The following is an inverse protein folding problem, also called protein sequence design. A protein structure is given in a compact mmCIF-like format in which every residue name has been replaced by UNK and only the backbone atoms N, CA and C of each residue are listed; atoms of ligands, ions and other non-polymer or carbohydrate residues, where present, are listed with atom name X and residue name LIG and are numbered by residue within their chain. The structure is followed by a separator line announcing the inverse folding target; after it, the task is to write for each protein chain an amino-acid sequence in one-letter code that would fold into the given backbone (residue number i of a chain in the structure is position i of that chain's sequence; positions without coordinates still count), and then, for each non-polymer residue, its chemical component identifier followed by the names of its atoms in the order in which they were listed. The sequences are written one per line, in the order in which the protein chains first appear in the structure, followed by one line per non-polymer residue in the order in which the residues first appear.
data_IF_712324184511
#
_entry.id   IF_712324184511
#
_cell.length_a   1.000
_cell.length_b   1.000
_cell.length_c   1.000
_cell.angle_alpha   90.00
_cell.angle_beta   90.00
_cell.angle_gamma   90.00
#
_symmetry.space_group_name_H-M   'P 1'
#
loop_
_entity.id
_entity.type
_entity.pdbx_description
1 polymer ?
#
# COMPACT_ATOMS: atom_id res chain seq x y z
N UNK A 1 10.43 -17.65 21.80
CA UNK A 1 11.85 -16.73 20.91
C UNK A 1 11.92 -15.92 22.02
N UNK A 2 13.26 -15.43 21.75
CA UNK A 2 13.76 -14.69 22.52
C UNK A 2 13.65 -12.92 22.11
N UNK A 3 12.85 -11.79 23.36
CA UNK A 3 12.25 -10.73 22.99
C UNK A 3 12.59 -10.22 21.52
N UNK A 4 12.01 -9.18 21.38
CA UNK A 4 12.35 -8.16 20.15
C UNK A 4 12.42 -6.56 21.19
N UNK A 5 13.57 -6.76 20.97
CA UNK A 5 13.73 -4.87 21.85
C UNK A 5 14.13 -4.21 21.07
N UNK A 6 13.00 -3.71 20.53
CA UNK A 6 12.80 -2.18 20.59
C UNK A 6 12.07 -1.01 20.87
N UNK A 7 12.50 -0.61 22.60
CA UNK A 7 11.16 -0.50 23.23
C UNK A 7 11.94 0.89 23.97
N UNK A 8 13.03 1.44 22.92
CA UNK A 8 13.24 2.79 23.22
C UNK A 8 12.70 4.48 22.93
N UNK A 9 11.88 3.91 21.55
CA UNK A 9 10.72 4.83 21.03
C UNK A 9 9.75 4.96 22.03
N UNK A 10 9.41 6.68 22.03
CA UNK A 10 8.69 6.64 23.27
C UNK A 10 7.24 6.89 22.20
N UNK A 11 7.51 7.23 20.59
CA UNK A 11 6.09 7.44 20.06
C UNK A 11 6.16 6.10 19.45
N UNK A 12 5.25 5.90 18.53
CA UNK A 12 5.14 5.00 17.53
C UNK A 12 3.72 5.43 16.69
N UNK A 13 3.95 5.24 15.46
CA UNK A 13 2.97 5.21 14.23
C UNK A 13 2.49 3.42 14.30
N UNK A 14 1.05 3.47 14.95
CA UNK A 14 0.74 2.73 15.50
C UNK A 14 -0.01 1.83 14.57
N UNK A 15 -1.24 2.28 13.65
CA UNK A 15 -1.96 1.86 12.52
C UNK A 15 -2.21 2.85 11.29
N UNK A 16 -2.64 2.74 10.40
CA UNK A 16 -2.55 3.44 9.38
C UNK A 16 -4.61 2.79 8.55
N UNK A 17 -5.09 3.90 8.64
CA UNK A 17 -6.90 3.63 8.20
C UNK A 17 -6.88 3.61 6.84
N UNK A 18 -7.77 2.22 6.16
CA UNK A 18 -7.46 2.48 5.02
C UNK A 18 -9.13 2.26 4.35
N UNK A 19 -9.25 2.51 3.10
CA UNK A 19 -11.10 3.26 2.65
C UNK A 19 -10.87 1.94 1.98
N UNK A 20 -11.77 1.68 1.36
CA UNK A 20 -12.64 0.33 0.06
C UNK A 20 -13.63 1.44 -0.69
N UNK A 21 -13.86 1.37 -1.78
CA UNK A 21 -15.40 1.14 -2.53
C UNK A 21 -16.38 0.48 -1.99
N UNK A 22 -17.77 1.12 -2.16
CA UNK A 22 -18.87 -0.10 -1.86
C UNK A 22 -18.62 -0.77 -2.52
N UNK A 23 -19.04 -2.83 -1.77
CA UNK A 23 -19.10 -3.76 -2.26
C UNK A 23 -17.40 -4.21 -2.72
N UNK A 24 -16.31 -3.63 -2.61
CA UNK A 24 -14.91 -4.16 -2.68
C UNK A 24 -14.74 -4.69 -1.78
N UNK A 25 -15.22 -4.84 -0.70
CA UNK A 25 -14.40 -5.09 0.67
C UNK A 25 -13.72 -6.61 0.29
N UNK A 26 -13.94 -7.78 -0.15
CA UNK A 26 -13.11 -8.89 -0.56
C UNK A 26 -12.18 -8.69 -1.28
N UNK A 27 -12.05 -7.84 -2.38
CA UNK A 27 -10.92 -7.16 -3.03
C UNK A 27 -9.86 -6.32 -2.44
N UNK A 28 -10.04 -5.68 -1.67
CA UNK A 28 -9.54 -5.07 -0.39
C UNK A 28 -8.99 -6.11 0.36
N UNK A 29 -9.05 -7.20 1.04
CA UNK A 29 -8.36 -8.11 1.66
C UNK A 29 -8.13 -9.07 0.54
N UNK A 30 -7.92 -8.95 -0.52
CA UNK A 30 -7.10 -10.23 -1.20
C UNK A 30 -5.45 -8.88 -1.62
N UNK A 31 -6.12 -7.37 -1.48
CA UNK A 31 -4.83 -7.05 -2.06
C UNK A 31 -4.14 -6.60 -0.71
N UNK A 32 -4.57 -6.37 0.76
CA UNK A 32 -3.82 -6.69 1.68
C UNK A 32 -3.03 -8.22 2.10
N UNK A 33 -3.55 -8.90 1.64
CA UNK A 33 -2.92 -10.51 1.42
C UNK A 33 -1.74 -10.81 0.72
N UNK A 34 -1.78 -9.93 -0.63
CA UNK A 34 -0.90 -9.49 -1.60
C UNK A 34 0.32 -9.51 -1.15
N UNK A 35 -0.26 -8.14 -0.45
CA UNK A 35 1.10 -7.34 0.43
C UNK A 35 1.82 -8.34 1.49
N UNK A 36 1.30 -9.12 1.54
CA UNK A 36 1.90 -10.81 2.91
C UNK A 36 1.03 -10.51 4.50
N UNK A 37 -0.16 -9.42 4.03
CA UNK A 37 -0.44 -9.23 5.24
C UNK A 37 -1.53 -10.76 6.03
N UNK A 38 -1.64 -10.49 7.03
CA UNK A 38 -2.68 -11.37 7.58
C UNK A 38 -4.27 -10.66 7.62
N UNK A 39 -5.38 -11.21 6.64
CA UNK A 39 -6.91 -10.93 7.22
C UNK A 39 -6.85 -11.25 7.95
N UNK A 40 -8.17 -10.79 8.71
CA UNK A 40 -9.17 -10.98 10.18
C UNK A 40 -9.86 -10.44 9.65
N UNK A 41 -11.38 -10.72 8.95
CA UNK A 41 -12.62 -10.11 8.97
C UNK A 41 -13.42 -10.92 10.05
N UNK A 42 -14.10 -9.86 11.22
CA UNK A 42 -15.24 -10.75 11.93
C UNK A 42 -16.18 -9.95 11.97
N UNK A 43 -16.79 -9.32 10.51
CA UNK A 43 -17.97 -8.44 10.28
C UNK A 43 -17.50 -7.08 10.66
N UNK A 44 -18.68 -5.95 10.47
CA UNK A 44 -18.79 -4.95 11.08
C UNK A 44 -18.53 -3.53 10.26
N UNK A 45 -17.65 -2.58 11.30
CA UNK A 45 -17.23 -2.11 10.29
C UNK A 45 -15.61 -1.49 9.25
N UNK A 46 -15.18 -2.14 10.10
CA UNK A 46 -13.48 -2.75 9.50
C UNK A 46 -13.48 -4.13 9.61
N UNK A 47 -12.12 -4.46 8.46
CA UNK A 47 -11.27 -5.64 8.31
C UNK A 47 -10.00 -5.12 9.24
N UNK A 48 -9.54 -5.91 9.66
CA UNK A 48 -8.17 -5.88 10.25
C UNK A 48 -7.13 -6.23 8.83
N UNK A 49 -6.12 -6.55 8.85
CA UNK A 49 -4.62 -6.68 8.11
C UNK A 49 -3.64 -6.39 9.53
N UNK A 50 -2.90 -7.71 9.18
CA UNK A 50 -1.96 -7.58 10.24
C UNK A 50 -0.61 -7.44 9.67
N UNK A 51 0.34 -6.69 9.58
CA UNK A 51 1.43 -6.56 8.69
C UNK A 51 2.77 -7.37 9.12
N UNK A 52 2.52 -7.99 11.18
CA UNK A 52 3.29 -9.29 11.24
C UNK A 52 2.29 -10.36 11.41
N UNK A 53 2.33 -11.71 10.40
CA UNK A 53 1.60 -12.18 9.90
C UNK A 53 0.61 -12.90 11.00
N UNK A 54 2.19 -13.94 12.05
CA UNK A 54 2.29 -14.57 13.22
C UNK A 54 1.37 -13.34 14.39
N UNK A 55 1.42 -12.65 14.40
CA UNK A 55 1.54 -11.52 15.73
C UNK A 55 -0.04 -11.14 15.97
N UNK A 56 -0.66 -10.70 16.63
CA UNK A 56 -2.31 -10.25 16.93
C UNK A 56 -2.10 -9.44 17.74
N UNK A 57 -1.69 -8.31 17.00
CA UNK A 57 -1.23 -6.77 18.27
C UNK A 57 -2.36 -5.78 17.44
N UNK A 58 -3.58 -5.53 17.92
CA UNK A 58 -4.80 -4.80 17.23
C UNK A 58 -4.40 -3.57 17.28
N UNK A 59 -3.32 -2.94 17.69
CA UNK A 59 -3.18 -2.41 18.38
C UNK A 59 -1.73 -1.10 17.54
N UNK A 60 -1.03 -2.07 17.39
CA UNK A 60 0.16 -1.92 16.63
C UNK A 60 0.70 -2.40 15.73
N UNK A 61 1.37 -2.19 14.69
CA UNK A 61 1.73 -2.78 13.44
C UNK A 61 0.34 -3.48 12.20
N UNK A 62 -0.81 -2.19 12.52
CA UNK A 62 -1.61 -3.26 12.04
C UNK A 62 -2.44 -1.88 10.98
N UNK A 63 -2.92 -2.79 9.69
CA UNK A 63 -4.14 -1.84 8.94
C UNK A 63 -5.43 -2.25 9.54
N UNK A 64 -6.09 -0.80 9.24
CA UNK A 64 -7.36 -1.29 9.25
C UNK A 64 -8.08 -0.92 7.89
N UNK A 65 -9.12 -1.57 7.51
CA UNK A 65 -9.71 -1.28 6.06
C UNK A 65 -11.23 -1.59 6.42
N UNK A 66 -11.86 -0.49 6.15
CA UNK A 66 -13.31 0.15 5.65
C UNK A 66 -14.04 0.53 4.67
N UNK A 67 -15.08 0.07 4.44
CA UNK A 67 -16.17 0.71 3.32
C UNK A 67 -16.36 2.29 3.27
N UNK A 68 -15.94 2.72 2.18
CA UNK A 68 -15.52 4.27 2.11
C UNK A 68 -17.32 5.13 2.69
N UNK A 69 -17.64 6.01 3.57
CA UNK A 69 -19.16 6.06 3.90
C UNK A 69 -19.88 6.72 2.29
N UNK A 70 -20.78 6.58 2.76
CA UNK A 70 -22.00 7.40 1.41
C UNK A 70 -21.61 8.69 1.20
N UNK A 71 -21.28 9.32 2.09
CA UNK A 71 -20.42 10.98 1.43
C UNK A 71 -19.33 11.07 1.09
N UNK A 72 -18.30 10.25 1.52
CA UNK A 72 -16.81 10.12 0.89
C UNK A 72 -17.21 9.68 -0.44
N UNK A 73 -17.94 8.37 -0.61
CA UNK A 73 -18.19 8.02 -2.04
C UNK A 73 -19.17 9.24 -3.00
N UNK A 74 -19.83 9.77 -2.24
CA UNK A 74 -20.88 10.81 -3.03
C UNK A 74 -19.78 11.74 -3.89
N UNK A 75 -18.77 12.02 -3.02
CA UNK A 75 -17.63 12.97 -3.18
C UNK A 75 -17.19 12.85 -4.14
N UNK A 76 -16.18 11.59 -3.93
CA UNK A 76 -15.29 10.80 -5.22
C UNK A 76 -15.93 10.67 -6.33
N UNK A 77 -17.33 10.26 -6.73
CA UNK A 77 -17.80 9.75 -7.87
C UNK A 77 -18.18 11.34 -8.87
N UNK A 78 -18.58 12.29 -7.54
CA UNK A 78 -18.59 13.84 -8.07
C UNK A 78 -17.21 14.57 -8.74
N UNK A 79 -16.35 14.19 -8.12
CA UNK A 79 -14.49 14.63 -8.06
C UNK A 79 -14.22 13.74 -9.33
N UNK A 80 -14.98 12.98 -9.75
CA UNK A 80 -14.56 11.89 -10.95
C UNK A 80 -15.00 12.58 -12.08
N UNK A 81 -16.41 12.56 -11.75
CA UNK A 81 -16.74 13.00 -13.00
C UNK A 81 -16.59 14.69 -13.52
N UNK A 82 -16.51 15.52 -12.66
CA UNK A 82 -15.81 16.82 -13.26
C UNK A 82 -13.82 16.49 -13.28
N UNK A 83 -13.73 15.68 -13.18
CA UNK A 83 -12.42 15.26 -13.50
C UNK A 83 -11.99 14.40 -14.48
N UNK A 84 -13.40 14.29 -15.25
CA UNK A 84 -13.47 13.34 -16.73
C UNK A 84 -12.85 14.35 -18.30
N UNK A 85 -12.78 15.72 -18.08
CA UNK A 85 -12.37 16.17 -19.10
C UNK A 85 -11.73 17.85 -18.33
N UNK A 86 -11.08 18.48 -19.48
CA UNK A 86 -10.85 20.18 -18.99
C UNK A 86 -9.64 20.30 -18.49
N UNK A 87 -9.37 21.43 -17.75
CA UNK A 87 -8.35 21.41 -17.32
C UNK A 87 -8.00 20.87 -15.53
N UNK A 88 -9.17 20.44 -14.66
CA UNK A 88 -8.95 19.03 -14.34
C UNK A 88 -8.52 18.34 -14.64
N UNK A 89 -9.18 17.73 -15.46
CA UNK A 89 -8.49 16.13 -16.39
C UNK A 89 -7.25 16.11 -16.39
N UNK A 90 -6.78 17.15 -17.09
CA UNK A 90 -5.11 17.72 -17.26
C UNK A 90 -4.28 17.37 -16.24
N UNK A 91 -4.71 18.46 -15.55
CA UNK A 91 -4.14 18.69 -13.98
C UNK A 91 -3.70 16.87 -13.14
N UNK A 92 -5.45 16.27 -12.96
CA UNK A 92 -5.14 15.09 -12.69
C UNK A 92 -4.08 14.09 -12.85
N UNK A 93 -4.11 14.35 -14.46
CA UNK A 93 -3.50 13.24 -15.41
C UNK A 93 -1.98 12.81 -15.43
N UNK A 94 -1.36 14.69 -15.20
CA UNK A 94 -0.29 15.00 -15.33
C UNK A 94 0.34 14.40 -13.78
N UNK A 95 -0.50 14.73 -12.76
CA UNK A 95 -0.20 14.52 -11.60
C UNK A 95 -0.24 12.75 -11.46
N UNK A 96 -0.95 11.98 -12.15
CA UNK A 96 -0.99 10.38 -11.95
C UNK A 96 0.04 10.19 -12.34
N UNK A 97 0.91 11.00 -13.40
CA UNK A 97 1.75 10.30 -14.50
C UNK A 97 3.59 10.57 -13.67
N UNK A 98 3.30 11.85 -12.99
CA UNK A 98 4.36 12.17 -12.03
C UNK A 98 4.16 11.21 -10.93
N UNK A 99 3.26 11.04 -10.11
CA UNK A 99 3.11 9.80 -8.93
C UNK A 99 3.75 8.55 -10.06
N UNK A 100 3.40 7.84 -10.58
CA UNK A 100 4.02 6.89 -11.32
C UNK A 100 5.35 6.96 -11.60
N UNK A 101 5.99 8.21 -12.08
CA UNK A 101 7.51 8.05 -12.59
C UNK A 101 8.34 8.55 -11.67
N UNK A 102 7.95 8.93 -10.43
CA UNK A 102 8.73 9.42 -8.89
C UNK A 102 7.79 8.99 -7.57
N UNK A 103 7.53 7.78 -7.47
CA UNK A 103 6.55 7.43 -6.37
C UNK A 103 7.13 7.50 -5.28
N UNK A 104 8.54 7.67 -4.91
CA UNK A 104 9.33 8.12 -3.64
C UNK A 104 8.81 9.59 -3.73
N UNK A 105 8.24 10.45 -4.62
CA UNK A 105 7.75 11.28 -3.64
C UNK A 105 6.48 11.92 -3.48
N UNK A 106 5.57 10.79 -3.35
CA UNK A 106 4.08 10.60 -3.61
C UNK A 106 3.67 10.38 -2.12
N UNK A 107 2.29 10.48 -1.61
CA UNK A 107 1.78 10.38 -0.92
C UNK A 107 1.87 8.68 -0.75
N UNK A 108 3.06 8.05 0.17
CA UNK A 108 2.65 6.40 0.27
C UNK A 108 2.96 6.10 2.04
N UNK A 109 2.80 4.65 2.37
CA UNK A 109 2.95 4.37 3.87
C UNK A 109 4.10 3.17 3.19
N UNK A 110 4.89 2.69 4.38
CA UNK A 110 5.97 1.54 3.70
C UNK A 110 5.68 0.42 4.74
N UNK A 111 5.97 -0.66 4.62
CA UNK A 111 6.02 -1.98 4.76
C UNK A 111 7.04 -2.25 4.89
N UNK A 112 7.86 -3.12 5.80
CA UNK A 112 9.06 -3.94 5.74
C UNK A 112 8.97 -5.02 5.88
N UNK A 113 9.52 -6.02 4.84
CA UNK A 113 9.99 -7.56 4.33
C UNK A 113 10.63 -7.82 5.23
N UNK A 114 10.57 -9.05 5.89
CA UNK A 114 11.86 -9.74 6.47
C UNK A 114 13.30 -10.25 5.88
N UNK A 115 12.82 -10.18 4.44
CA UNK A 115 14.17 -10.42 3.60
C UNK A 115 14.01 -9.94 2.02
N UNK A 116 14.99 -9.95 1.19
CA UNK A 116 15.12 -9.82 0.12
C UNK A 116 14.32 -10.93 -0.80
N UNK A 117 14.54 -11.91 -0.20
CA UNK A 117 13.83 -12.86 -1.23
C UNK A 117 11.96 -13.08 -0.92
N UNK A 118 11.51 -12.47 0.46
CA UNK A 118 10.22 -12.58 0.34
C UNK A 118 9.58 -11.00 -0.10
N UNK A 119 10.65 -9.55 -0.20
CA UNK A 119 10.30 -8.90 -1.59
C UNK A 119 10.16 -9.49 -2.79
N UNK A 120 10.96 -10.24 -2.84
CA UNK A 120 11.27 -10.21 -4.81
C UNK A 120 9.58 -11.18 -4.81
N UNK A 121 9.14 -12.51 -3.80
CA UNK A 121 8.11 -13.00 -4.06
C UNK A 121 6.80 -12.37 -4.08
N UNK A 122 6.81 -10.98 -3.31
CA UNK A 122 5.46 -10.29 -3.11
C UNK A 122 5.88 -9.63 -4.55
N UNK A 123 6.48 -8.79 -5.01
CA UNK A 123 6.60 -8.35 -6.33
C UNK A 123 6.09 -9.06 -7.53
N UNK A 124 6.30 -10.51 -7.44
CA UNK A 124 6.65 -11.26 -8.26
C UNK A 124 4.68 -11.92 -8.57
N UNK A 125 4.17 -12.05 -6.91
CA UNK A 125 2.94 -12.44 -6.69
C UNK A 125 1.61 -11.05 -6.90
N UNK A 126 2.62 -9.88 -7.15
CA UNK A 126 1.45 -8.27 -7.52
C UNK A 126 1.52 -8.53 -8.90
N UNK A 127 2.80 -8.49 -8.97
CA UNK A 127 3.07 -8.10 -10.98
C UNK A 127 2.35 -9.26 -11.78
N UNK A 128 1.85 -10.50 -11.25
CA UNK A 128 1.42 -11.78 -11.65
C UNK A 128 -0.46 -11.43 -11.91
N UNK A 129 -0.82 -11.11 -10.48
CA UNK A 129 -2.28 -10.31 -10.26
C UNK A 129 -2.41 -9.51 -10.81
N UNK A 130 -2.42 -8.73 -11.20
CA UNK A 130 -2.51 -7.14 -11.61
C UNK A 130 -2.04 -7.60 -13.30
N UNK A 131 -1.73 -8.65 -13.34
CA UNK A 131 -1.80 -8.79 -15.55
C UNK A 131 -2.92 -10.12 -15.28
N UNK A 132 -3.03 -11.08 -14.51
CA UNK A 132 -3.97 -12.04 -14.78
C UNK A 132 -5.32 -12.18 -14.02
N UNK A 133 -5.17 -11.59 -12.72
CA UNK A 133 -6.52 -11.49 -12.29
C UNK A 133 -7.82 -11.06 -12.54
N UNK A 134 -9.00 -11.60 -13.12
CA UNK A 134 -9.93 -10.62 -13.45
C UNK A 134 -10.38 -9.44 -12.92
N UNK A 135 -9.71 -9.39 -11.49
CA UNK A 135 -10.82 -8.34 -10.42
C UNK A 135 -9.44 -7.28 -10.42
N UNK A 136 -8.15 -7.62 -10.45
CA UNK A 136 -7.24 -7.16 -9.87
C UNK A 136 -6.15 -6.36 -10.92
N UNK A 137 -6.53 -7.17 -12.48
CA UNK A 137 -5.79 -6.83 -13.73
C UNK A 137 -6.53 -5.03 -13.67
N UNK A 138 -5.00 -4.20 -13.71
CA UNK A 138 -5.42 -2.84 -14.12
C UNK A 138 -5.44 -2.46 -12.51
N UNK A 139 -5.73 -2.72 -11.80
CA UNK A 139 -6.15 -2.45 -10.21
C UNK A 139 -5.08 -2.35 -9.40
N UNK A 140 -3.81 -3.34 -9.98
CA UNK A 140 -3.07 -3.62 -8.91
C UNK A 140 -1.92 -3.38 -9.83
N UNK A 141 -0.40 -2.80 -9.13
CA UNK A 141 1.11 -2.63 -10.33
C UNK A 141 2.21 -2.67 -9.25
N UNK A 142 3.17 -3.62 -9.71
CA UNK A 142 4.18 -2.94 -9.48
C UNK A 142 5.23 -1.51 -10.19
N UNK A 143 4.97 -0.09 -9.45
CA UNK A 143 4.96 0.65 -10.06
C UNK A 143 6.74 0.90 -10.30
N UNK A 144 7.75 0.48 -9.39
CA UNK A 144 9.01 0.88 -9.62
C UNK A 144 9.65 0.11 -8.66
N UNK A 145 10.81 -0.52 -8.69
CA UNK A 145 12.19 -1.04 -8.09
C UNK A 145 13.12 0.16 -7.89
N UNK A 146 13.51 0.58 -6.84
CA UNK A 146 14.91 1.13 -6.53
C UNK A 146 16.00 0.08 -5.91
N UNK A 147 16.52 -0.06 -6.51
CA UNK A 147 17.59 -1.01 -5.89
C UNK A 147 19.32 0.14 -5.58
N UNK A 148 19.91 0.09 -4.43
CA UNK A 148 21.56 0.71 -4.06
C UNK A 148 21.77 1.15 -5.14
N UNK A 149 22.15 1.85 -5.35
CA UNK A 149 22.68 2.91 -6.16
C UNK A 149 21.74 3.43 -7.95
N UNK A 150 20.64 2.21 -7.90
CA UNK A 150 20.08 2.86 -9.11
C UNK A 150 19.56 4.58 -9.12
N UNK A 151 19.45 5.26 -10.41
CA UNK A 151 18.77 6.75 -10.31
C UNK A 151 17.45 6.71 -9.62
N UNK A 152 16.96 7.66 -8.17
CA UNK A 152 16.15 7.67 -7.88
C UNK A 152 15.75 6.78 -6.57
N UNK A 153 16.98 6.15 -6.55
CA UNK A 153 17.38 5.29 -4.92
C UNK A 153 17.03 6.47 -3.72
N UNK A 154 16.32 6.64 -2.57
CA UNK A 154 16.31 7.56 -1.45
C UNK A 154 17.78 6.88 -1.13
N UNK A 155 18.27 5.94 -0.36
CA UNK A 155 19.33 5.39 0.06
C UNK A 155 19.54 3.99 -0.88
N UNK A 156 20.96 3.52 0.17
CA UNK A 156 21.97 2.61 -0.21
C UNK A 156 21.76 2.09 0.74
N UNK A 157 21.15 1.71 1.67
CA UNK A 157 20.51 0.88 2.87
C UNK A 157 19.51 0.01 2.78
N UNK A 158 18.51 0.09 1.70
CA UNK A 158 17.48 -0.65 1.81
C UNK A 158 17.07 -0.66 0.01
N UNK A 159 16.18 -1.69 -0.75
CA UNK A 159 15.81 -2.09 -1.86
C UNK A 159 14.17 -1.11 -1.42
N UNK A 160 13.67 -0.31 -2.31
CA UNK A 160 12.62 0.17 -2.17
C UNK A 160 11.79 -0.17 -3.52
N UNK A 161 10.76 -0.82 -3.48
CA UNK A 161 9.74 -1.07 -4.21
C UNK A 161 8.35 -0.44 -3.76
N UNK A 162 7.72 -0.17 -5.19
CA UNK A 162 6.32 0.51 -5.14
C UNK A 162 5.28 -0.01 -5.40
N UNK A 163 3.93 -0.43 -4.99
CA UNK A 163 3.14 -1.23 -5.37
C UNK A 163 1.69 0.08 -5.34
N UNK A 164 1.32 0.56 -6.86
CA UNK A 164 0.19 1.25 -6.79
C UNK A 164 -1.37 0.29 -6.80
N UNK A 165 -2.21 0.75 -6.28
CA UNK A 165 -3.69 -0.30 -5.83
C UNK A 165 -4.12 1.50 -6.22
N UNK A 166 -5.79 1.10 -6.96
CA UNK A 166 -6.85 2.08 -6.47
C UNK A 166 -8.13 1.13 -5.86
N UNK A 167 -7.59 0.01 -5.26
CA UNK A 167 -8.92 -0.38 -4.01
C UNK A 167 -8.52 -0.35 -2.68
N UNK A 168 -7.31 -0.06 -2.26
CA UNK A 168 -7.21 0.43 -0.93
C UNK A 168 -7.04 2.07 -1.20
N UNK A 169 -7.27 2.85 0.39
CA UNK A 169 -6.52 3.92 -0.13
C UNK A 169 -6.74 4.88 1.49
N UNK A 170 -5.67 5.46 2.28
CA UNK A 170 -5.60 5.97 3.20
C UNK A 170 -6.15 7.75 3.35
N UNK A 171 -6.96 7.44 1.87
CA UNK A 171 -7.84 9.06 1.74
C UNK A 171 -8.54 8.83 0.10
N UNK A 172 -8.59 9.81 -0.87
CA UNK A 172 -8.88 9.17 -1.97
C UNK A 172 -8.90 8.41 -3.06
N UNK A 173 -9.50 7.37 -3.21
CA UNK A 173 -9.30 6.20 -3.89
C UNK A 173 -9.40 6.22 -5.40
N UNK A 174 -9.91 7.38 -6.00
CA UNK A 174 -9.91 8.21 -7.45
C UNK A 174 -8.83 8.10 -7.74
N UNK A 175 -7.28 8.37 -7.28
CA UNK A 175 -6.13 8.74 -7.18
C UNK A 175 -5.39 7.88 -6.92
N UNK A 176 -5.77 6.81 -6.33
CA UNK A 176 -5.19 5.24 -5.55
C UNK A 176 -4.55 5.37 -4.36
N UNK A 177 -3.66 4.26 -4.55
CA UNK A 177 -2.35 4.32 -3.02
C UNK A 177 -1.16 3.94 -3.62
N UNK A 178 0.11 4.34 -3.51
CA UNK A 178 1.03 3.74 -3.65
C UNK A 178 1.56 2.97 -1.77
N UNK A 179 2.12 1.96 -2.42
CA UNK A 179 2.67 1.37 -0.92
C UNK A 179 3.92 0.65 -0.75
N UNK A 180 4.81 1.45 -0.45
CA UNK A 180 6.17 1.18 -0.06
C UNK A 180 6.46 -0.15 -0.05
N UNK A 181 7.00 -1.33 -0.15
CA UNK A 181 7.79 -2.77 -0.03
C UNK A 181 8.98 -2.60 0.59
N UNK A 182 9.84 -2.33 1.61
CA UNK A 182 11.33 -2.42 1.67
C UNK A 182 11.66 -3.52 2.47
N UNK A 183 13.16 -3.89 1.87
CA UNK A 183 14.14 -4.89 2.47
C UNK A 183 15.34 -3.79 2.79
N UNK A 184 15.46 -3.50 4.23
CA UNK A 184 16.78 -3.02 4.54
C UNK A 184 17.83 -4.39 4.73
N UNK A 185 18.84 -3.91 4.08
CA UNK A 185 19.70 -4.53 3.75
C UNK A 185 20.83 -4.51 5.31
N UNK A 186 21.09 -5.70 5.79
CA UNK A 186 21.82 -6.16 6.66
C UNK A 186 22.89 -5.00 7.05
N UNK A 187 23.33 -4.33 7.87
CA UNK A 187 24.06 -3.43 8.19
C UNK A 187 25.38 -4.27 8.39
N UNK A 188 26.47 -4.53 7.78
CA UNK A 188 27.95 -5.91 8.91
C UNK A 188 27.87 -4.73 9.67
N UNK A 189 28.06 -5.57 10.71
CA UNK A 189 28.66 -5.29 12.12
C UNK A 189 29.68 -5.11 12.16
N UNK A 190 30.20 -3.91 12.53
CA UNK A 190 31.72 -3.66 12.45
C UNK A 190 32.20 -4.48 13.18
#
# INVERSE_FOLDING_TARGET
MPAVPDDTALRRLTHAELVHRPGERALAQRVLELLGCRVVDRGGHFFTAFVEPDVSDYLTNVLYASEATPEQWAFEQALDAASGTGPLAEARDAWAARMRAEPQLSYHFGLRLPSEAALDAALDRIGEAGRTDPELAGRIEVAAVFRPGDPGAATDAMVQAFVRTDVVACGLLGLGQHIELQWHIPTRKA
#
